data_IF_506508122563
#
_entry.id   IF_506508122563
#
_cell.length_a   1.000
_cell.length_b   1.000
_cell.length_c   1.000
_cell.angle_alpha   90.00
_cell.angle_beta   90.00
_cell.angle_gamma   90.00
#
_symmetry.space_group_name_H-M   'P 1'
#
loop_
_entity.id
_entity.type
_entity.pdbx_description
1 polymer ?
#
# COMPACT_ATOMS: atom_id res chain seq x y z
N UNK A 1 18.67 41.35 27.09
CA UNK A 1 17.06 40.61 26.75
C UNK A 1 16.71 41.18 25.17
N UNK A 2 16.05 40.14 25.21
CA UNK A 2 15.73 40.21 23.65
C UNK A 2 16.01 40.02 22.47
N UNK A 3 15.98 38.59 22.17
CA UNK A 3 16.32 38.29 20.87
C UNK A 3 15.05 37.09 20.17
N UNK A 4 14.14 37.45 19.79
CA UNK A 4 13.30 36.77 18.69
C UNK A 4 12.55 38.19 17.90
N UNK A 5 11.79 37.58 16.56
CA UNK A 5 11.91 36.54 15.79
C UNK A 5 12.38 36.78 14.00
N UNK A 6 13.21 35.89 13.36
CA UNK A 6 12.70 36.31 12.00
C UNK A 6 12.73 34.66 11.26
N UNK A 7 12.12 34.64 10.66
CA UNK A 7 11.68 32.82 10.01
C UNK A 7 13.10 32.57 8.90
N UNK A 8 13.00 31.25 8.83
CA UNK A 8 13.29 30.43 7.62
C UNK A 8 13.04 29.04 7.58
N UNK A 9 11.98 28.52 7.40
CA UNK A 9 11.69 27.84 6.39
C UNK A 9 12.49 26.21 6.54
N UNK A 10 11.85 25.28 7.30
CA UNK A 10 11.78 24.00 7.38
C UNK A 10 11.18 23.29 6.79
N UNK A 11 10.03 23.10 5.89
CA UNK A 11 9.49 22.42 5.07
C UNK A 11 9.84 21.75 3.90
N UNK A 12 10.12 20.80 3.31
CA UNK A 12 10.30 20.14 2.41
C UNK A 12 11.98 19.69 1.76
N UNK A 13 12.32 18.63 2.93
CA UNK A 13 13.61 18.43 2.11
C UNK A 13 13.92 17.41 2.92
N UNK A 14 13.48 16.37 2.74
CA UNK A 14 13.20 14.68 3.11
C UNK A 14 12.08 14.28 1.60
N UNK A 15 12.47 14.67 0.73
CA UNK A 15 11.79 14.05 -0.75
C UNK A 15 12.94 13.06 -1.05
N UNK A 16 12.71 12.29 -1.92
CA UNK A 16 13.07 11.64 -2.82
C UNK A 16 13.91 10.61 -2.14
N UNK A 17 13.53 9.47 -1.63
CA UNK A 17 14.41 8.13 -1.79
C UNK A 17 13.36 7.01 -2.20
N UNK A 18 12.95 6.78 -3.48
CA UNK A 18 12.31 5.30 -3.63
C UNK A 18 11.16 5.16 -4.84
N UNK A 19 10.97 6.62 -5.60
CA UNK A 19 10.52 6.53 -7.02
C UNK A 19 10.79 6.79 -8.22
N UNK A 20 11.05 5.93 -9.65
CA UNK A 20 11.89 5.90 -10.17
C UNK A 20 13.48 5.20 -10.47
N UNK A 21 13.30 3.68 -10.78
CA UNK A 21 14.52 2.82 -11.52
C UNK A 21 14.28 1.31 -11.37
N UNK A 22 13.82 0.84 -12.15
CA UNK A 22 13.64 -0.72 -12.68
C UNK A 22 13.98 -1.69 -11.87
N UNK A 23 12.75 -2.70 -11.45
CA UNK A 23 12.74 -4.01 -11.95
C UNK A 23 13.37 -4.89 -11.31
N UNK A 24 12.84 -6.28 -10.96
CA UNK A 24 11.96 -6.82 -11.23
C UNK A 24 11.79 -7.43 -9.54
N UNK A 25 10.21 -7.56 -9.43
CA UNK A 25 9.64 -8.76 -8.54
C UNK A 25 10.68 -9.93 -8.61
N UNK A 26 11.27 -10.00 -7.44
CA UNK A 26 12.30 -10.81 -7.07
C UNK A 26 11.13 -12.05 -6.06
N UNK A 27 10.25 -12.65 -7.07
CA UNK A 27 9.44 -14.36 -6.33
C UNK A 27 10.70 -15.03 -6.49
N UNK A 28 11.86 -14.95 -5.35
CA UNK A 28 12.82 -15.80 -4.94
C UNK A 28 13.64 -15.35 -3.88
N UNK A 29 13.47 -15.06 -2.99
CA UNK A 29 14.34 -15.00 -2.08
C UNK A 29 14.16 -15.21 -0.60
N UNK A 30 14.17 -16.91 -0.04
CA UNK A 30 14.21 -17.38 1.28
C UNK A 30 15.30 -16.76 2.00
N UNK A 31 14.62 -15.54 2.71
CA UNK A 31 15.56 -14.92 3.65
C UNK A 31 15.14 -15.08 4.97
N UNK A 32 15.55 -15.99 5.84
CA UNK A 32 17.10 -15.69 6.38
C UNK A 32 16.71 -14.67 7.50
N UNK A 33 16.55 -15.30 8.98
CA UNK A 33 16.63 -14.62 10.40
C UNK A 33 17.71 -13.58 10.60
N UNK A 34 17.87 -12.52 10.07
CA UNK A 34 19.10 -11.47 9.77
C UNK A 34 17.70 -10.51 10.73
N UNK A 35 18.55 -10.03 12.14
CA UNK A 35 17.72 -8.99 12.68
C UNK A 35 18.25 -7.85 11.88
N UNK A 36 17.37 -7.05 10.92
CA UNK A 36 17.56 -5.99 9.99
C UNK A 36 17.31 -4.85 10.86
N UNK A 37 18.84 -3.89 10.95
CA UNK A 37 18.73 -2.32 11.11
C UNK A 37 17.28 -1.72 10.38
N UNK A 38 16.95 -2.09 9.16
CA UNK A 38 16.36 -1.63 8.78
C UNK A 38 14.61 -2.09 9.48
N UNK A 39 14.42 -3.18 10.07
CA UNK A 39 13.46 -3.56 10.11
C UNK A 39 13.11 -3.05 11.69
N UNK A 40 13.98 -3.39 12.74
CA UNK A 40 13.94 -2.48 13.65
C UNK A 40 14.03 -1.27 13.69
N UNK A 41 14.81 -0.26 12.89
CA UNK A 41 14.06 1.05 12.73
C UNK A 41 12.72 1.70 12.29
N UNK A 42 11.97 1.23 11.41
CA UNK A 42 10.94 0.73 10.64
C UNK A 42 9.97 1.03 11.87
N UNK A 43 10.13 -0.18 12.56
CA UNK A 43 9.87 -0.46 14.34
C UNK A 43 9.66 0.85 14.93
N UNK A 44 10.92 1.13 15.54
CA UNK A 44 10.90 2.16 16.00
C UNK A 44 9.99 3.54 15.73
N UNK A 45 9.72 3.78 14.68
CA UNK A 45 9.09 4.80 14.02
C UNK A 45 7.49 4.50 14.41
N UNK A 46 6.95 3.11 14.52
CA UNK A 46 5.80 3.00 15.31
C UNK A 46 5.74 3.15 16.44
N UNK A 47 6.86 2.47 17.43
CA UNK A 47 6.74 2.30 18.64
C UNK A 47 7.32 3.92 19.33
N UNK A 48 5.86 4.82 19.33
CA UNK A 48 6.43 6.25 19.88
C UNK A 48 6.75 6.59 21.02
N UNK A 49 6.26 5.15 21.97
CA UNK A 49 6.58 5.05 23.45
C UNK A 49 7.73 4.29 24.16
N UNK A 50 8.62 4.17 23.01
CA UNK A 50 9.63 3.39 23.15
C UNK A 50 9.71 2.12 24.13
N UNK A 51 8.60 1.17 24.19
CA UNK A 51 7.52 0.28 25.12
C UNK A 51 8.22 -0.98 24.58
N UNK A 52 8.73 -1.06 23.18
CA UNK A 52 9.66 -2.26 22.66
C UNK A 52 8.44 -3.69 21.86
N UNK A 53 7.36 -2.51 21.85
CA UNK A 53 5.88 -3.07 21.34
C UNK A 53 4.89 -2.05 20.75
N UNK A 54 4.52 -2.86 19.80
CA UNK A 54 3.41 -1.44 18.76
C UNK A 54 1.83 -2.08 18.97
N UNK A 55 1.25 -1.41 18.78
CA UNK A 55 -0.54 -1.83 19.01
C UNK A 55 -0.57 -2.43 17.54
N UNK A 56 -1.80 -3.87 17.67
CA UNK A 56 -1.27 -4.27 16.66
C UNK A 56 -2.52 -3.83 15.31
N UNK A 57 -2.72 -2.84 15.71
CA UNK A 57 -3.44 -2.08 14.57
C UNK A 57 -2.79 -1.23 13.51
N UNK A 58 -1.16 -1.31 14.13
CA UNK A 58 -0.58 -0.02 13.22
C UNK A 58 0.38 -1.50 12.06
N UNK A 59 0.13 -2.71 12.72
CA UNK A 59 1.01 -3.89 11.70
C UNK A 59 1.00 -3.61 9.93
N UNK A 60 -0.27 -3.24 9.57
CA UNK A 60 -0.60 -2.97 8.33
C UNK A 60 0.09 -1.92 7.83
N UNK A 61 0.37 -0.72 8.29
CA UNK A 61 0.98 0.26 7.93
C UNK A 61 2.69 0.24 8.07
N UNK A 62 2.94 -0.62 9.14
CA UNK A 62 4.48 -0.92 9.01
C UNK A 62 4.75 -2.42 8.05
N UNK A 63 3.90 -2.85 7.53
CA UNK A 63 4.32 -4.11 6.77
C UNK A 63 4.31 -3.17 5.60
N UNK A 64 3.61 -2.22 5.61
CA UNK A 64 3.71 -1.34 4.29
C UNK A 64 4.75 -0.67 4.28
N UNK A 65 5.26 0.25 5.08
CA UNK A 65 6.64 0.69 5.45
C UNK A 65 8.08 -0.22 5.27
N UNK A 66 7.76 -1.17 5.18
CA UNK A 66 8.73 -2.14 4.46
C UNK A 66 8.48 -2.82 3.54
N UNK A 67 7.83 -2.34 2.32
CA UNK A 67 7.36 -2.37 1.02
C UNK A 67 6.92 -3.91 0.77
N UNK A 68 5.88 -4.34 2.53
CA UNK A 68 5.05 -5.54 2.04
C UNK A 68 3.85 -4.78 1.36
N UNK A 69 3.07 -5.49 0.64
CA UNK A 69 1.94 -5.10 0.19
C UNK A 69 0.87 -6.03 0.57
N UNK A 70 0.79 -6.14 1.54
CA UNK A 70 -0.59 -6.81 2.22
C UNK A 70 -2.06 -6.57 2.18
N UNK A 71 -2.85 -7.11 1.44
CA UNK A 71 -4.05 -7.13 1.49
C UNK A 71 -4.84 -6.80 2.64
N UNK A 72 -5.99 -5.86 2.63
CA UNK A 72 -6.65 -6.15 3.73
C UNK A 72 -7.10 -7.01 4.63
N UNK A 73 -7.81 -8.22 4.12
CA UNK A 73 -7.91 -9.58 4.47
C UNK A 73 -6.90 -9.98 5.24
N UNK A 74 -5.48 -10.46 4.52
CA UNK A 74 -4.45 -10.69 5.14
C UNK A 74 -4.05 -9.60 6.41
N UNK A 75 -4.13 -8.15 6.48
CA UNK A 75 -3.68 -7.41 7.60
C UNK A 75 -4.86 -7.45 8.84
N UNK A 76 -5.92 -7.99 7.89
CA UNK A 76 -7.45 -8.20 9.03
C UNK A 76 -7.12 -9.62 9.81
N UNK A 77 -6.45 -11.02 9.21
CA UNK A 77 -6.16 -12.46 9.39
C UNK A 77 -4.54 -11.97 10.25
N UNK A 78 -3.83 -11.25 10.11
CA UNK A 78 -2.72 -11.19 11.10
C UNK A 78 -2.84 -10.22 12.62
N UNK A 79 -4.11 -8.94 12.17
CA UNK A 79 -4.48 -8.83 13.42
C UNK A 79 -5.24 -9.22 14.42
N UNK A 80 -6.09 -10.17 13.61
CA UNK A 80 -6.78 -11.28 14.66
C UNK A 80 -6.09 -12.24 15.22
N UNK A 81 -4.77 -13.00 14.60
CA UNK A 81 -4.68 -14.20 15.30
C UNK A 81 -3.06 -13.29 16.24
N UNK A 82 -3.08 -11.82 16.08
CA UNK A 82 -1.53 -11.14 16.58
C UNK A 82 -2.28 -10.66 18.49
N UNK A 83 -0.97 -10.93 19.17
CA UNK A 83 -1.60 -10.39 20.27
C UNK A 83 -1.68 -8.58 20.59
N UNK A 84 -2.85 -7.70 21.52
CA UNK A 84 -3.08 -6.57 21.43
C UNK A 84 -1.57 -5.43 21.38
N UNK A 85 -0.81 -5.95 21.88
CA UNK A 85 0.23 -5.34 21.66
C UNK A 85 1.68 -6.45 21.25
N UNK A 86 2.35 -5.96 20.07
CA UNK A 86 2.78 -7.00 19.10
C UNK A 86 4.24 -6.25 19.26
N UNK A 87 5.23 -7.24 20.15
CA UNK A 87 7.02 -6.70 20.01
C UNK A 87 7.47 -7.32 18.95
N UNK A 88 8.68 -6.98 19.14
CA UNK A 88 9.62 -7.17 17.56
C UNK A 88 9.93 -8.30 17.17
N UNK A 89 10.08 -9.63 17.94
CA UNK A 89 9.95 -10.91 18.05
C UNK A 89 8.80 -11.39 17.33
N UNK A 90 7.61 -11.14 17.86
CA UNK A 90 6.11 -11.26 17.05
C UNK A 90 6.02 -11.10 15.89
N UNK A 91 6.53 -9.61 15.23
CA UNK A 91 6.28 -8.91 14.48
C UNK A 91 7.43 -9.44 13.29
N UNK A 92 8.77 -9.90 13.82
CA UNK A 92 9.41 -10.75 12.40
C UNK A 92 8.92 -12.08 12.29
N UNK A 93 8.47 -12.87 13.22
CA UNK A 93 7.12 -14.03 13.03
C UNK A 93 6.18 -14.19 11.99
N UNK A 94 5.68 -12.72 11.79
CA UNK A 94 4.42 -11.94 11.16
C UNK A 94 5.09 -11.79 9.70
N UNK A 95 6.36 -11.45 9.46
CA UNK A 95 7.31 -10.74 8.47
C UNK A 95 7.66 -11.62 7.63
N UNK A 96 8.04 -12.86 8.51
CA UNK A 96 9.00 -14.17 7.83
C UNK A 96 7.83 -14.74 8.04
N UNK A 97 6.28 -14.85 7.31
CA UNK A 97 5.18 -16.42 7.23
C UNK A 97 5.85 -16.58 5.96
N UNK A 98 5.31 -18.33 5.94
CA UNK A 98 5.90 -19.00 5.16
C UNK A 98 5.41 -19.02 3.53
N UNK A 99 4.37 -18.13 3.81
CA UNK A 99 3.41 -17.95 2.18
C UNK A 99 3.10 -16.56 1.64
N UNK A 100 4.42 -15.78 2.56
CA UNK A 100 4.28 -14.21 2.28
C UNK A 100 3.27 -13.32 2.45
N UNK A 101 3.38 -12.66 1.71
CA UNK A 101 2.25 -11.45 1.62
C UNK A 101 1.84 -11.66 -0.17
N UNK A 102 0.73 -11.90 -0.80
CA UNK A 102 0.54 -12.57 -1.65
C UNK A 102 0.06 -11.62 -2.19
N UNK A 103 0.43 -10.99 -3.64
CA UNK A 103 -0.50 -10.08 -4.77
C UNK A 103 -1.66 -9.91 -4.17
N UNK A 104 -2.23 -9.03 -4.60
CA UNK A 104 -3.75 -8.76 -4.26
C UNK A 104 -4.25 -9.51 -5.68
N UNK A 105 -3.48 -9.55 -6.42
CA UNK A 105 -4.22 -10.39 -8.12
C UNK A 105 -3.06 -9.93 -9.17
N UNK A 106 -2.72 -10.79 -10.52
CA UNK A 106 -2.23 -10.19 -11.58
C UNK A 106 -3.16 -8.89 -12.33
N UNK A 107 -2.52 -8.16 -12.82
CA UNK A 107 -2.89 -6.83 -14.18
C UNK A 107 -4.12 -8.03 -15.09
N UNK A 108 -3.79 -8.81 -15.55
CA UNK A 108 -5.14 -9.66 -16.30
C UNK A 108 -6.19 -9.96 -15.71
N UNK A 109 -5.90 -10.47 -14.04
CA UNK A 109 -7.31 -10.31 -13.56
C UNK A 109 -8.42 -9.71 -13.28
N UNK A 110 -7.37 -8.29 -12.44
CA UNK A 110 -8.47 -7.59 -12.72
C UNK A 110 -8.89 -6.37 -14.03
N UNK A 111 -7.90 -6.65 -15.28
CA UNK A 111 -8.55 -6.47 -16.30
C UNK A 111 -10.17 -7.02 -16.56
N UNK A 112 -10.16 -8.30 -16.11
CA UNK A 112 -11.20 -9.41 -16.90
C UNK A 112 -12.06 -8.77 -15.92
N UNK A 113 -12.04 -8.10 -14.93
CA UNK A 113 -13.28 -7.78 -13.59
C UNK A 113 -13.47 -6.38 -14.30
N UNK A 114 -12.77 -5.84 -14.81
CA UNK A 114 -13.34 -4.94 -15.52
C UNK A 114 -14.25 -4.70 -17.11
N UNK A 115 -13.86 -5.99 -17.90
CA UNK A 115 -14.24 -6.60 -19.06
C UNK A 115 -15.94 -6.60 -18.74
N UNK A 116 -16.15 -6.70 -17.62
CA UNK A 116 -17.83 -7.07 -17.37
C UNK A 116 -18.58 -5.70 -17.46
N UNK A 117 -17.87 -4.21 -17.36
CA UNK A 117 -18.82 -3.08 -17.53
C UNK A 117 -18.47 -2.62 -19.16
N UNK A 118 -17.35 -2.61 -19.33
CA UNK A 118 -16.72 -2.69 -20.47
C UNK A 118 -17.79 -3.14 -21.76
N UNK A 119 -18.66 -2.29 -22.12
CA UNK A 119 -20.00 -3.17 -23.26
C UNK A 119 -19.23 -2.63 -24.12
N UNK A 120 -18.78 -1.84 -24.74
CA UNK A 120 -17.92 -1.62 -26.03
C UNK A 120 -16.98 -2.74 -26.41
N UNK A 121 -16.04 -2.78 -24.95
CA UNK A 121 -14.72 -3.47 -25.27
C UNK A 121 -13.41 -2.91 -26.04
N UNK A 122 -13.86 -1.75 -25.40
CA UNK A 122 -12.84 -0.44 -26.49
C UNK A 122 -11.88 -0.15 -25.21
N UNK A 123 -11.85 -0.68 -23.92
CA UNK A 123 -10.37 -0.88 -22.81
C UNK A 123 -10.96 0.88 -22.20
N UNK A 124 -12.42 1.31 -22.18
CA UNK A 124 -12.65 1.98 -21.13
C UNK A 124 -13.72 1.94 -20.70
N UNK A 125 -14.26 2.63 -19.22
CA UNK A 125 -15.39 2.68 -18.09
C UNK A 125 -15.82 3.71 -17.93
N UNK A 126 -16.96 4.80 -17.54
CA UNK A 126 -16.55 5.48 -16.85
C UNK A 126 -16.56 5.77 -15.41
N UNK A 127 -15.86 7.16 -15.17
CA UNK A 127 -15.24 7.20 -14.02
C UNK A 127 -16.30 6.76 -12.78
N UNK A 128 -17.64 6.95 -13.02
CA UNK A 128 -18.27 6.37 -11.55
C UNK A 128 -18.52 5.11 -12.16
N UNK A 129 -18.40 4.22 -12.93
CA UNK A 129 -18.01 3.23 -12.89
C UNK A 129 -16.85 2.41 -12.35
N UNK A 130 -15.95 2.52 -12.82
CA UNK A 130 -14.36 2.32 -11.55
C UNK A 130 -14.78 2.22 -10.49
N UNK A 131 -15.15 3.51 -10.31
CA UNK A 131 -15.58 3.90 -8.56
C UNK A 131 -16.44 2.57 -7.99
N UNK A 132 -17.49 2.14 -8.76
CA UNK A 132 -18.33 1.41 -8.02
C UNK A 132 -17.77 0.04 -7.96
N UNK A 133 -16.75 -0.28 -9.08
CA UNK A 133 -15.88 -1.71 -9.12
C UNK A 133 -15.41 -1.44 -7.66
N UNK A 134 -14.38 -0.55 -7.30
CA UNK A 134 -13.24 -0.68 -7.19
C UNK A 134 -13.95 -0.80 -4.66
N UNK A 135 -15.37 0.11 -5.37
CA UNK A 135 -16.28 0.11 -3.56
C UNK A 135 -17.04 -1.16 -3.42
N UNK A 136 -17.11 -1.65 -4.63
CA UNK A 136 -18.38 -3.21 -4.55
C UNK A 136 -17.62 -3.98 -4.88
N UNK A 137 -16.07 -4.67 -5.56
CA UNK A 137 -15.82 -5.66 -6.10
C UNK A 137 -14.37 -6.24 -5.27
N UNK A 138 -14.24 -7.37 -4.68
CA UNK A 138 -13.23 -7.66 -4.01
C UNK A 138 -12.74 -7.01 -2.91
N UNK A 139 -11.73 -6.44 -2.56
CA UNK A 139 -11.52 -5.47 -1.13
C UNK A 139 -12.02 -4.46 -1.34
N UNK A 140 -13.14 -3.93 -0.79
CA UNK A 140 -13.51 -2.87 -0.85
C UNK A 140 -13.06 -1.87 -0.53
N UNK A 141 -12.51 -0.42 -1.18
CA UNK A 141 -11.72 0.69 -0.90
C UNK A 141 -12.72 1.64 -0.29
N UNK A 142 -12.53 2.47 0.84
CA UNK A 142 -13.17 3.53 0.84
C UNK A 142 -13.01 4.74 -0.28
N UNK A 143 -14.12 5.12 -0.35
CA UNK A 143 -14.79 6.36 -1.18
C UNK A 143 -13.43 7.16 -1.11
N UNK A 144 -12.85 7.81 -0.22
CA UNK A 144 -11.74 8.72 -0.11
C UNK A 144 -10.29 7.95 -0.68
N UNK A 145 -10.46 6.62 -0.58
CA UNK A 145 -8.95 6.42 -1.03
C UNK A 145 -9.40 5.70 -2.56
N UNK A 146 -10.54 5.86 -3.07
CA UNK A 146 -10.81 5.77 -4.30
C UNK A 146 -10.56 7.27 -5.13
N UNK A 147 -10.87 8.00 -4.42
CA UNK A 147 -10.73 9.65 -4.65
C UNK A 147 -9.59 9.70 -4.84
N UNK A 148 -8.62 8.99 -3.98
CA UNK A 148 -6.67 9.91 -3.90
C UNK A 148 -6.01 9.03 -5.12
N UNK A 149 -6.73 7.60 -5.25
CA UNK A 149 -6.40 6.80 -6.31
C UNK A 149 -6.60 7.48 -7.74
N UNK A 150 -8.31 7.80 -7.81
CA UNK A 150 -8.31 8.92 -9.00
C UNK A 150 -7.80 10.24 -9.40
N UNK A 151 -7.22 11.08 -8.35
CA UNK A 151 -6.91 12.41 -8.74
C UNK A 151 -5.63 12.22 -9.53
N UNK A 152 -5.10 10.90 -9.45
CA UNK A 152 -3.50 10.67 -10.61
C UNK A 152 -3.88 10.06 -11.89
N UNK A 153 -5.41 10.22 -12.22
CA UNK A 153 -5.81 9.19 -13.39
C UNK A 153 -6.06 10.31 -14.66
N UNK A 154 -5.86 9.98 -15.79
CA UNK A 154 -6.18 10.87 -16.38
C UNK A 154 -7.57 10.56 -17.39
N UNK A 155 -8.66 11.39 -16.97
CA UNK A 155 -10.18 11.17 -17.68
C UNK A 155 -9.94 11.94 -18.82
N UNK A 156 -10.55 11.18 -19.58
CA UNK A 156 -10.87 12.07 -20.98
C UNK A 156 -12.24 12.84 -21.14
N UNK A 157 -12.10 13.73 -21.90
CA UNK A 157 -13.13 14.74 -21.72
C UNK A 157 -14.72 14.34 -21.77
N UNK A 158 -14.87 12.76 -22.32
CA UNK A 158 -16.06 12.15 -22.26
C UNK A 158 -16.59 11.66 -21.12
N UNK A 159 -15.34 11.90 -19.48
CA UNK A 159 -15.94 11.39 -18.47
C UNK A 159 -15.23 9.60 -18.35
N UNK A 160 -14.72 8.96 -19.19
CA UNK A 160 -13.92 8.00 -19.28
C UNK A 160 -12.73 7.82 -19.09
N UNK A 161 -12.72 6.39 -18.62
CA UNK A 161 -11.19 6.08 -17.75
C UNK A 161 -10.48 4.89 -18.40
N UNK A 162 -9.61 4.52 -18.77
CA UNK A 162 -8.55 3.85 -19.36
C UNK A 162 -8.48 2.80 -18.19
N UNK A 163 -8.92 1.69 -18.00
CA UNK A 163 -8.97 0.92 -17.34
C UNK A 163 -7.91 -0.34 -16.70
N UNK A 164 -7.00 -0.14 -18.30
CA UNK A 164 -6.39 -1.85 -18.46
C UNK A 164 -5.17 -0.66 -17.98
N UNK A 165 -4.42 0.94 -18.68
CA UNK A 165 -3.40 1.91 -17.96
C UNK A 165 -4.05 1.87 -16.57
N UNK A 166 -4.44 2.35 -15.99
CA UNK A 166 -4.45 2.74 -14.69
C UNK A 166 -4.61 1.31 -13.52
N UNK A 167 -4.84 0.08 -14.23
CA UNK A 167 -4.32 -1.69 -13.58
C UNK A 167 -3.41 -1.61 -13.42
N UNK A 168 -2.68 -1.48 -14.63
CA UNK A 168 -0.80 -1.12 -15.16
C UNK A 168 -0.16 -0.41 -13.92
N UNK A 169 -0.51 0.58 -13.95
CA UNK A 169 -0.20 2.11 -13.44
C UNK A 169 -0.37 1.61 -11.79
N UNK A 170 -1.27 1.24 -11.31
CA UNK A 170 -1.58 0.71 -9.63
C UNK A 170 -1.11 -0.26 -9.46
N UNK A 171 -0.62 -0.96 -10.24
CA UNK A 171 0.22 -2.37 -9.72
C UNK A 171 1.73 -2.45 -10.29
N UNK A 172 2.23 -0.79 -10.90
CA UNK A 172 3.27 -0.76 -11.49
C UNK A 172 4.34 -0.48 -10.08
N UNK A 173 2.94 0.24 -9.35
CA UNK A 173 3.95 0.92 -7.75
C UNK A 173 4.30 0.10 -6.44
#
# INVERSE_FOLDING_TARGET
MKTSPFESNNNKQFAAIGMLGCSPFNASSTAIMSDNAEYKEAFALFDKRGTGAVPREVLGDLLRALGQNPTQAEVAEIVSAAPREVDYKTFLTILNRPDGFKPAGTPEEFIRGFQVFDKEGNGFIGAGELRYVLTQLGEKMTDEEVDELLKGVQIGPDGNVNYESFVRTILSQ
#
